data_IF_033408815277
#
_entry.id   IF_033408815277
#
_cell.length_a   1.000
_cell.length_b   1.000
_cell.length_c   1.000
_cell.angle_alpha   90.00
_cell.angle_beta   90.00
_cell.angle_gamma   90.00
#
_symmetry.space_group_name_H-M   'P 1'
#
loop_
_entity.id
_entity.type
_entity.pdbx_description
1 polymer ?
#
# COMPACT_ATOMS: atom_id res chain seq x y z
N UNK A 1 10.80 8.43 15.70
CA UNK A 1 9.51 8.57 15.10
C UNK A 1 8.99 9.66 15.47
N UNK A 2 8.23 10.20 14.32
CA UNK A 2 7.59 11.89 14.11
C UNK A 2 5.88 11.67 14.36
N UNK A 3 5.48 12.42 14.90
CA UNK A 3 4.07 12.82 15.16
C UNK A 3 2.98 13.14 13.96
N UNK A 4 2.15 12.18 13.09
CA UNK A 4 1.17 13.32 12.12
C UNK A 4 1.21 14.38 12.39
N UNK A 5 0.63 14.88 12.12
CA UNK A 5 1.58 14.68 10.13
C UNK A 5 2.70 15.30 9.84
N UNK A 6 3.56 14.66 9.00
CA UNK A 6 4.90 14.69 8.92
C UNK A 6 4.83 15.87 8.14
N UNK A 7 5.76 16.84 8.68
CA UNK A 7 6.31 18.03 8.34
C UNK A 7 7.84 18.06 7.70
N UNK A 8 8.14 16.82 7.05
CA UNK A 8 9.85 16.46 6.51
C UNK A 8 9.52 16.97 5.04
N UNK A 9 9.70 18.64 4.50
CA UNK A 9 9.90 18.62 3.26
C UNK A 9 10.50 17.98 1.91
N UNK A 10 11.57 16.87 2.64
CA UNK A 10 11.90 15.78 1.60
C UNK A 10 10.54 14.71 1.01
N UNK A 11 9.57 14.83 2.11
CA UNK A 11 8.19 13.41 2.06
C UNK A 11 7.07 14.68 1.12
N UNK A 12 7.29 15.64 0.87
CA UNK A 12 6.27 16.01 0.09
C UNK A 12 5.21 15.69 -1.29
N UNK A 13 6.35 14.88 -2.19
CA UNK A 13 6.01 14.08 -3.04
C UNK A 13 5.23 13.04 -2.50
N UNK A 14 5.11 12.52 -1.57
CA UNK A 14 4.77 11.24 -1.16
C UNK A 14 4.01 11.39 -0.08
N UNK A 15 3.16 12.94 -0.30
CA UNK A 15 1.78 13.50 0.79
C UNK A 15 0.87 13.78 -0.58
N UNK A 16 2.13 14.27 -1.63
CA UNK A 16 0.93 14.82 -2.66
C UNK A 16 -0.65 13.93 -3.19
N UNK A 17 -1.49 14.52 -3.62
CA UNK A 17 -2.47 13.60 -4.34
C UNK A 17 -2.07 13.63 -5.86
N UNK A 18 -2.39 12.62 -6.25
CA UNK A 18 -2.66 12.17 -7.74
C UNK A 18 -3.57 12.20 -8.44
N UNK A 19 -3.72 11.79 -9.73
CA UNK A 19 -5.43 11.58 -10.28
C UNK A 19 -5.54 10.24 -10.16
N UNK A 20 -4.92 9.40 -9.42
CA UNK A 20 -5.14 8.15 -8.99
C UNK A 20 -5.48 7.67 -7.65
N UNK A 21 -4.23 8.66 -6.90
CA UNK A 21 -4.34 8.00 -5.43
C UNK A 21 -5.58 9.65 -4.61
N UNK A 22 -5.96 10.72 -5.20
CA UNK A 22 -7.34 11.49 -4.86
C UNK A 22 -7.18 11.57 -3.25
N UNK A 23 -6.22 11.65 -2.76
CA UNK A 23 -5.64 11.84 -1.09
C UNK A 23 -6.74 13.33 -1.03
N UNK A 24 -6.56 14.35 -1.43
CA UNK A 24 -7.53 15.39 -1.42
C UNK A 24 -8.95 15.50 -1.18
N UNK A 25 -9.30 14.58 -1.50
CA UNK A 25 -11.01 14.22 -2.23
C UNK A 25 -11.69 14.43 -0.76
N UNK A 26 -12.79 15.32 -0.75
CA UNK A 26 -13.20 15.38 1.11
C UNK A 26 -13.75 14.09 1.49
N UNK A 27 -14.30 12.94 0.55
CA UNK A 27 -14.53 11.49 1.21
C UNK A 27 -13.25 10.80 1.79
N UNK A 28 -12.15 10.70 1.18
CA UNK A 28 -11.43 10.27 1.26
C UNK A 28 -10.51 10.72 2.84
N UNK A 29 -10.60 11.85 2.65
CA UNK A 29 -9.77 12.98 3.77
C UNK A 29 -10.93 12.32 5.08
N UNK A 30 -12.02 12.81 4.35
CA UNK A 30 -13.32 12.15 6.08
C UNK A 30 -13.00 11.05 6.48
N UNK A 31 -12.74 10.10 5.49
CA UNK A 31 -12.88 8.68 5.81
C UNK A 31 -11.14 8.16 6.89
N UNK A 32 -10.54 8.62 6.17
CA UNK A 32 -8.97 8.88 6.88
C UNK A 32 -8.93 9.26 8.29
N UNK A 33 -9.88 10.43 8.57
CA UNK A 33 -9.90 10.75 9.64
C UNK A 33 -10.61 9.57 11.35
N UNK A 34 -11.98 9.56 10.63
CA UNK A 34 -12.18 8.87 11.15
C UNK A 34 -12.09 7.40 11.69
N UNK A 35 -10.44 6.94 10.72
CA UNK A 35 -10.50 5.54 10.55
C UNK A 35 -8.84 5.91 11.61
N UNK A 36 -8.26 6.96 11.50
CA UNK A 36 -7.08 6.99 12.32
C UNK A 36 -7.45 8.00 13.17
N UNK A 37 -8.52 8.65 13.66
CA UNK A 37 -8.76 9.40 14.69
C UNK A 37 -8.21 10.65 15.33
N UNK A 38 -7.41 10.38 16.53
CA UNK A 38 -6.56 11.41 17.60
C UNK A 38 -4.69 9.70 17.31
N UNK A 39 -4.81 9.01 16.82
CA UNK A 39 -3.40 8.49 16.80
C UNK A 39 -2.81 9.25 15.77
N UNK A 40 -1.36 9.73 16.65
CA UNK A 40 -0.24 10.46 16.05
C UNK A 40 1.02 9.87 15.35
N UNK A 41 1.07 7.98 15.78
CA UNK A 41 1.90 7.20 16.05
C UNK A 41 1.96 6.92 14.07
N UNK A 42 2.88 7.18 13.70
CA UNK A 42 2.63 6.35 11.84
C UNK A 42 3.04 5.24 11.90
N UNK A 43 3.33 4.72 12.52
CA UNK A 43 2.95 2.80 12.74
C UNK A 43 1.98 2.14 12.60
N UNK A 44 0.99 2.99 13.98
CA UNK A 44 -0.07 2.41 14.34
C UNK A 44 -1.18 3.16 13.48
N UNK A 45 -1.04 4.30 12.75
CA UNK A 45 -1.82 4.87 11.97
C UNK A 45 -1.78 4.01 10.75
N UNK A 46 -0.78 3.67 10.36
CA UNK A 46 -0.50 2.84 8.94
C UNK A 46 -1.37 1.67 8.92
N UNK A 47 -1.18 1.08 10.37
CA UNK A 47 -2.02 -0.61 10.79
C UNK A 47 -3.49 -0.49 11.21
N UNK A 48 -4.05 0.90 11.58
CA UNK A 48 -5.49 1.25 11.32
C UNK A 48 -6.14 1.28 9.60
N UNK A 49 -5.12 1.94 9.28
CA UNK A 49 -5.58 2.14 7.46
C UNK A 49 -5.53 0.60 6.77
N UNK A 50 -4.24 0.10 7.01
CA UNK A 50 -4.28 -1.53 6.81
C UNK A 50 -5.65 -2.29 7.17
N UNK A 51 -5.37 -2.40 8.42
CA UNK A 51 -6.61 -3.14 8.87
C UNK A 51 -8.02 -2.62 8.62
N UNK A 52 -8.40 -1.70 8.29
CA UNK A 52 -9.78 -0.99 7.63
C UNK A 52 -10.00 -1.30 6.34
N UNK A 53 -8.67 -1.37 5.47
CA UNK A 53 -9.19 -1.60 3.80
C UNK A 53 -9.11 -3.23 3.61
N UNK A 54 -8.52 -3.46 4.60
CA UNK A 54 -8.97 -5.22 4.29
C UNK A 54 -10.29 -5.78 4.71
N UNK A 55 -10.29 -4.79 5.64
CA UNK A 55 -12.10 -5.62 6.16
C UNK A 55 -13.06 -4.96 5.73
N UNK A 56 -12.84 -3.82 4.96
CA UNK A 56 -14.13 -3.01 4.12
C UNK A 56 -14.10 -3.33 2.74
N UNK A 57 -12.99 -3.69 1.96
CA UNK A 57 -13.03 -4.27 0.19
C UNK A 57 -12.88 -5.60 0.13
N UNK A 58 -14.25 -5.92 -0.21
CA UNK A 58 -14.05 -7.08 -0.85
C UNK A 58 -12.83 -7.71 -2.13
N UNK A 59 -12.70 -9.00 -2.00
CA UNK A 59 -11.25 -9.09 -3.06
C UNK A 59 -11.76 -9.48 -4.44
N UNK A 60 -11.72 -8.81 -5.01
CA UNK A 60 -12.61 -9.27 -6.59
C UNK A 60 -11.11 -8.50 -7.50
N UNK A 61 -11.31 -9.24 -8.51
CA UNK A 61 -10.12 -9.09 -8.92
C UNK A 61 -11.05 -8.05 -10.08
N UNK A 62 -10.13 -6.86 -11.06
CA UNK A 62 -11.04 -6.01 -11.68
C UNK A 62 -9.69 -5.60 -12.61
N UNK A 63 -10.31 -5.21 -14.06
CA UNK A 63 -9.64 -4.92 -14.99
C UNK A 63 -9.50 -3.29 -15.06
N UNK A 64 -10.25 -2.67 -14.70
CA UNK A 64 -10.05 -1.46 -13.90
C UNK A 64 -8.68 -0.23 -13.75
N UNK A 65 -8.52 1.00 -13.43
CA UNK A 65 -7.50 1.20 -13.72
C UNK A 65 -8.03 2.05 -12.34
N UNK A 66 -7.48 1.44 -10.98
CA UNK A 66 -7.97 2.50 -9.77
C UNK A 66 -7.94 3.71 -9.66
N UNK A 67 -8.89 3.99 -9.03
CA UNK A 67 -9.15 5.39 -8.56
C UNK A 67 -9.54 5.05 -7.05
N UNK A 68 -8.76 5.85 -6.02
CA UNK A 68 -8.88 5.78 -5.13
C UNK A 68 -9.98 6.16 -4.42
N UNK A 69 -10.58 6.94 -4.52
CA UNK A 69 -12.47 8.18 -4.68
C UNK A 69 -13.57 6.80 -5.08
N UNK A 70 -13.04 6.16 -6.11
CA UNK A 70 -14.28 4.97 -6.84
C UNK A 70 -13.90 3.64 -6.12
N UNK A 71 -12.64 3.44 -5.45
CA UNK A 71 -12.66 2.65 -4.89
C UNK A 71 -13.05 2.63 -3.35
N UNK A 72 -12.85 3.80 -2.68
CA UNK A 72 -13.78 3.92 -1.63
C UNK A 72 -15.33 4.10 -1.63
N UNK A 73 -15.92 4.25 -2.97
CA UNK A 73 -17.90 3.67 -3.23
C UNK A 73 -17.64 2.30 -3.24
N UNK A 74 -16.79 1.92 -4.30
CA UNK A 74 -17.76 0.56 -4.81
C UNK A 74 -16.98 -0.76 -3.87
N UNK A 75 -16.00 -0.40 -2.80
CA UNK A 75 -16.13 -1.25 -1.87
C UNK A 75 -15.56 -2.60 -2.35
N UNK A 76 -14.81 -2.81 -3.55
CA UNK A 76 -14.21 -4.10 -3.99
C UNK A 76 -12.96 -4.02 -4.92
N UNK A 77 -11.93 -4.90 -5.05
CA UNK A 77 -10.92 -4.66 -5.88
C UNK A 77 -9.89 -5.57 -5.48
N UNK A 78 -8.77 -5.59 -6.55
CA UNK A 78 -7.91 -6.48 -6.16
C UNK A 78 -6.59 -5.96 -5.57
N UNK A 79 -5.48 -6.18 -5.29
CA UNK A 79 -3.91 -5.70 -4.85
C UNK A 79 -3.93 -4.16 -5.12
N UNK A 80 -4.12 -3.64 -6.41
CA UNK A 80 -4.24 -2.51 -7.15
C UNK A 80 -5.30 -1.37 -6.40
N UNK A 81 -6.43 -1.86 -6.36
CA UNK A 81 -7.78 -1.25 -5.21
C UNK A 81 -7.17 -1.07 -3.91
N UNK A 82 -6.69 -1.78 -3.29
CA UNK A 82 -6.39 -2.00 -1.55
C UNK A 82 -4.92 -0.84 -1.64
N UNK A 83 -3.98 -1.20 -2.39
CA UNK A 83 -3.03 -0.12 -2.38
C UNK A 83 -3.29 1.15 -2.83
N UNK A 84 -4.24 1.41 -3.60
CA UNK A 84 -4.24 2.70 -3.95
C UNK A 84 -5.01 3.43 -2.95
N UNK A 85 -6.07 2.53 -2.39
CA UNK A 85 -7.12 3.27 -1.16
C UNK A 85 -6.10 3.58 -0.15
N UNK A 86 -5.73 2.37 0.35
CA UNK A 86 -4.75 2.92 1.52
C UNK A 86 -3.31 3.84 1.58
N UNK A 87 -2.72 3.75 0.07
CA UNK A 87 -1.99 4.95 0.08
C UNK A 87 -2.98 6.63 0.27
N UNK A 88 -4.22 6.65 -0.48
CA UNK A 88 -4.80 7.77 -0.39
C UNK A 88 -5.11 8.16 1.23
N UNK A 89 -5.69 7.08 1.82
CA UNK A 89 -5.95 7.16 3.59
C UNK A 89 -4.70 7.82 3.85
N UNK A 90 -3.47 7.39 3.93
CA UNK A 90 -2.23 7.46 4.48
C UNK A 90 -2.29 9.16 3.89
N UNK A 91 -2.20 9.24 3.13
CA UNK A 91 -1.89 10.68 2.45
C UNK A 91 -2.53 11.47 3.14
N UNK A 92 -4.16 11.65 3.02
CA UNK A 92 -5.08 12.23 3.89
C UNK A 92 -4.87 12.62 4.80
N UNK A 93 -4.17 11.77 5.74
CA UNK A 93 -4.15 12.20 7.56
C UNK A 93 -2.23 12.10 7.35
N UNK A 94 -1.51 12.90 6.50
CA UNK A 94 -0.20 13.59 6.87
C UNK A 94 0.95 12.24 6.96
N UNK A 95 0.43 10.97 6.52
CA UNK A 95 1.32 9.90 6.60
C UNK A 95 1.97 9.67 4.95
N UNK A 96 3.06 9.78 4.63
CA UNK A 96 3.89 9.89 3.12
C UNK A 96 3.90 7.98 3.24
N UNK A 97 2.99 8.07 1.87
CA UNK A 97 2.99 6.25 1.70
C UNK A 97 3.65 6.58 -0.05
N UNK A 98 3.41 5.48 -0.76
CA UNK A 98 3.73 5.44 -2.11
C UNK A 98 3.67 3.84 -2.10
N UNK A 99 2.78 3.10 -3.45
CA UNK A 99 2.86 2.12 -3.87
C UNK A 99 3.89 1.18 -4.44
N UNK A 100 4.34 0.01 -3.26
CA UNK A 100 4.93 -0.86 -4.17
C UNK A 100 4.66 -1.92 -5.04
N UNK A 101 5.31 -2.52 -6.15
CA UNK A 101 4.60 -3.13 -7.01
C UNK A 101 5.78 -4.53 -7.39
N UNK A 102 5.51 -5.05 -7.15
CA UNK A 102 6.30 -6.33 -7.41
C UNK A 102 5.75 -7.82 -7.11
N UNK A 103 6.68 -8.57 -6.78
CA UNK A 103 6.34 -10.41 -7.07
C UNK A 103 5.84 -10.69 -5.39
N UNK A 104 4.58 -11.15 -5.01
CA UNK A 104 4.42 -12.19 -3.85
C UNK A 104 4.90 -13.75 -4.03
N UNK A 105 5.49 -14.45 -3.71
CA UNK A 105 5.32 -15.98 -3.51
C UNK A 105 4.53 -16.36 -2.81
N UNK A 106 3.71 -16.86 -3.57
CA UNK A 106 2.88 -18.16 -2.70
C UNK A 106 2.18 -19.32 -3.39
N UNK A 107 1.53 -20.22 -3.12
CA UNK A 107 1.54 -21.78 -3.25
C UNK A 107 2.47 -22.04 -4.25
N UNK A 108 4.05 -22.05 -4.20
CA UNK A 108 4.76 -22.99 -5.01
C UNK A 108 5.43 -21.97 -6.23
N UNK A 109 4.30 -20.23 -6.58
CA UNK A 109 4.65 -19.96 -7.59
C UNK A 109 5.05 -18.27 -7.50
N UNK A 110 5.28 -16.98 -8.23
CA UNK A 110 5.81 -16.01 -8.23
C UNK A 110 4.32 -15.38 -8.60
N UNK A 111 3.27 -14.20 -8.22
CA UNK A 111 2.59 -13.50 -8.40
C UNK A 111 2.82 -12.42 -8.50
N UNK A 112 2.57 -11.19 -9.66
CA UNK A 112 2.19 -9.83 -9.62
C UNK A 112 1.40 -9.73 -8.58
N UNK A 113 1.86 -8.59 -7.83
CA UNK A 113 1.46 -8.34 -6.55
C UNK A 113 1.83 -6.44 -6.36
N UNK A 114 0.90 -5.75 -5.72
CA UNK A 114 0.95 -4.38 -4.94
C UNK A 114 1.04 -4.30 -3.46
N UNK A 115 1.95 -3.57 -3.20
CA UNK A 115 1.50 -3.16 -1.56
C UNK A 115 1.76 -2.13 -1.25
N UNK A 116 1.83 -1.33 0.07
CA UNK A 116 2.36 0.17 0.30
C UNK A 116 3.19 0.11 0.84
N UNK A 117 4.09 0.69 0.84
CA UNK A 117 5.51 1.49 1.69
C UNK A 117 5.42 3.02 2.92
N UNK A 118 5.00 2.89 3.52
CA UNK A 118 5.12 3.83 4.90
C UNK A 118 6.25 4.56 5.30
N UNK A 119 6.08 5.95 5.81
CA UNK A 119 7.45 6.71 6.35
C UNK A 119 7.25 6.58 7.96
N UNK A 120 8.34 5.80 8.53
CA UNK A 120 8.17 5.84 9.89
C UNK A 120 9.23 6.55 10.33
N UNK A 121 9.68 8.07 9.95
CA UNK A 121 10.78 9.16 10.09
C UNK A 121 12.01 9.06 9.99
N UNK A 122 12.28 7.66 10.04
CA UNK A 122 13.60 7.24 9.62
C UNK A 122 14.26 5.89 8.66
N UNK A 123 12.78 5.43 8.30
CA UNK A 123 13.09 4.32 7.28
C UNK A 123 11.54 4.14 6.84
N UNK A 124 11.28 3.68 5.52
CA UNK A 124 10.25 2.89 4.92
C UNK A 124 9.89 1.49 5.96
N UNK A 125 8.49 1.09 5.79
CA UNK A 125 8.06 -0.09 6.04
C UNK A 125 6.96 -0.31 5.73
N UNK A 126 7.13 -1.73 5.33
CA UNK A 126 5.54 -2.04 4.15
C UNK A 126 4.51 -2.31 4.81
N UNK A 127 3.61 -2.33 4.03
CA UNK A 127 2.25 -3.01 4.75
C UNK A 127 1.42 -3.49 3.94
N UNK A 128 0.54 -4.54 3.31
CA UNK A 128 -0.37 -5.66 2.78
C UNK A 128 -1.60 -5.37 3.54
N UNK A 129 -2.24 -4.09 2.37
CA UNK A 129 -3.92 -4.20 2.51
C UNK A 129 -4.71 -5.31 2.58
N UNK A 130 -4.65 -5.94 1.00
CA UNK A 130 -4.98 -6.99 0.61
C UNK A 130 -4.70 -8.14 1.98
N UNK A 131 -4.02 -8.52 2.23
CA UNK A 131 -3.42 -9.91 2.96
C UNK A 131 -3.15 -9.55 4.36
N UNK A 132 -3.30 -7.98 5.06
CA UNK A 132 -3.54 -7.68 6.25
C UNK A 132 -2.34 -7.83 6.93
N UNK A 133 -1.09 -7.61 6.35
CA UNK A 133 0.19 -7.69 6.82
C UNK A 133 0.77 -6.56 6.93
N UNK A 134 1.65 -5.90 8.41
CA UNK A 134 2.12 -5.36 8.56
C UNK A 134 2.92 -5.59 9.65
N UNK A 135 4.76 -5.32 9.26
CA UNK A 135 4.80 -5.17 7.45
C UNK A 135 4.79 -6.50 6.97
N UNK A 136 4.59 -5.88 5.59
CA UNK A 136 4.47 -7.16 4.82
C UNK A 136 5.61 -8.38 4.48
N UNK A 137 5.38 -9.19 4.35
CA UNK A 137 6.60 -10.28 4.98
C UNK A 137 7.85 -10.89 3.73
N UNK A 138 8.84 -11.26 4.42
CA UNK A 138 9.59 -11.77 3.55
C UNK A 138 9.07 -12.56 1.80
N UNK A 139 7.81 -12.55 1.96
CA UNK A 139 7.33 -13.00 0.12
C UNK A 139 7.49 -12.41 -0.72
N UNK A 140 7.34 -10.92 -0.63
CA UNK A 140 7.48 -9.38 -1.02
C UNK A 140 8.49 -9.52 -1.72
N UNK A 141 8.85 -9.40 -2.87
CA UNK A 141 9.90 -8.65 -3.79
C UNK A 141 9.74 -7.95 -4.86
N UNK A 142 9.88 -6.64 -4.13
CA UNK A 142 9.79 -5.31 -4.47
C UNK A 142 10.50 -5.18 -6.11
N UNK A 143 10.19 -4.85 -7.14
CA UNK A 143 10.58 -4.60 -8.34
C UNK A 143 10.59 -2.92 -8.35
N UNK A 144 9.30 -2.20 -8.11
CA UNK A 144 9.35 -0.94 -8.41
C UNK A 144 8.76 -0.02 -7.39
N UNK A 145 8.91 1.10 -7.14
CA UNK A 145 8.05 1.86 -6.13
C UNK A 145 7.32 2.85 -7.03
N UNK A 146 6.01 3.39 -6.89
CA UNK A 146 5.49 4.77 -7.48
C UNK A 146 4.02 4.43 -7.64
N UNK A 147 3.18 5.56 -8.14
CA UNK A 147 1.80 5.90 -8.09
C UNK A 147 1.75 4.71 -9.57
N UNK A 148 0.45 4.69 -10.02
CA UNK A 148 0.15 3.61 -10.86
C UNK A 148 0.45 4.03 -12.23
N UNK A 149 0.22 4.94 -12.50
CA UNK A 149 1.22 5.13 -14.12
C UNK A 149 2.27 4.41 -14.77
N UNK A 150 2.96 4.22 -13.08
CA UNK A 150 4.61 3.46 -13.36
C UNK A 150 4.09 2.48 -13.49
N UNK A 151 3.24 1.63 -13.24
CA UNK A 151 2.84 -0.19 -13.00
C UNK A 151 2.97 -0.67 -14.46
N UNK A 152 2.55 0.22 -15.19
CA UNK A 152 2.55 -0.29 -16.86
C UNK A 152 3.62 -1.16 -17.56
N UNK A 153 4.82 -0.34 -16.52
CA UNK A 153 6.53 -0.63 -17.36
C UNK A 153 6.58 -2.08 -16.34
N UNK A 154 6.11 -2.34 -15.57
CA UNK A 154 6.36 -3.76 -14.97
C UNK A 154 5.90 -4.72 -15.90
N UNK A 155 4.60 -4.91 -15.92
CA UNK A 155 3.63 -5.94 -16.19
C UNK A 155 4.61 -6.10 -17.76
N UNK A 156 5.23 -4.72 -18.31
CA UNK A 156 5.92 -5.84 -19.65
C UNK A 156 6.95 -6.66 -19.47
N UNK A 157 7.43 -6.74 -18.22
CA UNK A 157 8.81 -7.57 -17.27
C UNK A 157 8.06 -9.26 -17.03
N UNK A 158 7.22 -8.82 -16.65
CA UNK A 158 6.31 -9.85 -16.09
C UNK A 158 6.93 -11.43 -16.49
N UNK A 159 6.27 -11.97 -17.52
CA UNK A 159 6.25 -12.31 -18.39
C UNK A 159 7.54 -12.94 -19.05
N UNK A 160 8.94 -12.56 -18.86
CA UNK A 160 10.18 -12.41 -18.65
C UNK A 160 11.00 -12.84 -17.60
N UNK A 161 10.33 -12.86 -16.26
CA UNK A 161 11.06 -13.23 -15.06
C UNK A 161 11.31 -14.55 -14.81
N UNK A 162 12.48 -15.02 -14.80
CA UNK A 162 12.64 -16.61 -13.98
C UNK A 162 13.00 -16.13 -12.38
N UNK A 163 12.52 -16.43 -11.54
CA UNK A 163 12.77 -16.54 -9.82
C UNK A 163 12.81 -17.83 -9.18
N UNK A 164 13.77 -18.23 -8.67
CA UNK A 164 14.00 -19.62 -8.15
C UNK A 164 14.69 -19.29 -6.45
N UNK A 165 13.51 -19.91 -5.36
CA UNK A 165 14.18 -19.56 -4.02
C UNK A 165 15.53 -20.65 -4.12
N UNK A 166 16.75 -20.05 -3.62
CA UNK A 166 17.63 -21.41 -3.36
C UNK A 166 17.36 -21.13 -2.08
N UNK A 167 16.97 -20.22 -0.89
CA UNK A 167 17.08 -20.75 0.41
C UNK A 167 15.97 -19.96 1.09
N UNK A 168 14.67 -21.01 1.80
CA UNK A 168 13.83 -20.03 2.73
C UNK A 168 14.36 -20.63 4.19
N UNK A 169 14.57 -19.53 5.07
CA UNK A 169 15.14 -19.94 6.61
C UNK A 169 13.58 -19.57 7.04
N UNK A 170 13.34 -20.32 8.08
CA UNK A 170 12.22 -20.25 9.23
C UNK A 170 12.48 -19.78 10.16
N UNK A 171 12.22 -18.65 10.82
CA UNK A 171 12.50 -18.28 12.63
C UNK A 171 11.99 -19.40 13.25
N UNK A 172 12.63 -20.54 14.09
CA UNK A 172 12.03 -21.32 14.98
C UNK A 172 11.77 -20.35 15.94
N UNK A 173 10.14 -20.47 16.56
CA UNK A 173 9.79 -19.65 17.59
C UNK A 173 10.44 -20.22 18.89
N UNK A 174 11.24 -19.88 19.22
CA UNK A 174 11.68 -20.10 20.60
C UNK A 174 11.14 -19.48 21.82
#
# INVERSE_FOLDING_TARGET
TYALPCTDSRMERHLAASVFIRSDHPQVVETARQIVGTEKNPVKAARLINTWVHDNLKKVPTPAVPDAHAVLLRRQGDCNEHAVLATALARAVGLPAQIAVGLVHSGGGFYYHAWVTYWAGERWFSGDPLMNQIPAGPTHVTLLYGDVEKHVNVLSFLGRLRLKVLEAKSKSSG
#
